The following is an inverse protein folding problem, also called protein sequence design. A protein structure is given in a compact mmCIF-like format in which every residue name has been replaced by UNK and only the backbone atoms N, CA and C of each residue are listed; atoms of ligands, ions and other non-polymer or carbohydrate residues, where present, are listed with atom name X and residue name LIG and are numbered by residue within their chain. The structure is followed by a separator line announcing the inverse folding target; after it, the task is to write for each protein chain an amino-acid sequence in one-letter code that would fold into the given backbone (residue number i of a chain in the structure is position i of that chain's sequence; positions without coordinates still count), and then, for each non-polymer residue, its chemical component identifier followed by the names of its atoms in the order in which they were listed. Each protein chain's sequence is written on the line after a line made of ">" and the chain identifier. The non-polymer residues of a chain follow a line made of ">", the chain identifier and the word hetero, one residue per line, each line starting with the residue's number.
data_IF_227965149631
#
_entry.id   IF_227965149631
#
_cell.length_a   1.000
_cell.length_b   1.000
_cell.length_c   1.000
_cell.angle_alpha   90.00
_cell.angle_beta   90.00
_cell.angle_gamma   90.00
#
_symmetry.space_group_name_H-M   'P 1'
#
loop_
_entity.id
_entity.type
_entity.pdbx_description
1 polymer ?
#
# COMPACT_ATOMS: atom_id res chain seq x y z
N UNK A 1 61.84 0.63 -52.92
CA UNK A 1 60.56 1.56 -54.40
C UNK A 1 60.70 -0.14 -54.46
N UNK A 2 59.36 -0.19 -54.26
CA UNK A 2 58.20 0.13 -54.57
C UNK A 2 56.89 -0.70 -53.69
N UNK A 3 55.72 0.43 -53.49
CA UNK A 3 54.59 0.28 -52.52
C UNK A 3 54.08 -0.86 -53.50
N UNK A 4 53.01 -2.11 -53.41
CA UNK A 4 51.68 -1.92 -53.53
C UNK A 4 50.70 -2.70 -52.45
N UNK A 5 49.53 -1.83 -52.86
CA UNK A 5 48.50 -2.01 -51.60
C UNK A 5 47.46 -2.96 -52.16
N UNK A 6 46.93 -3.94 -51.24
CA UNK A 6 45.66 -4.72 -51.18
C UNK A 6 44.82 -5.28 -49.79
N UNK A 7 44.51 -4.05 -49.22
CA UNK A 7 43.38 -4.71 -48.55
C UNK A 7 42.32 -6.20 -48.66
N UNK A 8 42.49 -6.34 -47.08
CA UNK A 8 41.48 -7.85 -47.17
C UNK A 8 40.69 -7.28 -45.93
N UNK A 9 39.33 -6.87 -45.95
CA UNK A 9 38.38 -6.83 -45.67
C UNK A 9 37.99 -8.26 -44.72
N UNK A 10 37.94 -7.85 -43.13
CA UNK A 10 37.60 -9.33 -42.13
C UNK A 10 36.41 -8.63 -41.83
N UNK A 11 35.43 -9.48 -42.70
CA UNK A 11 34.32 -9.91 -41.85
C UNK A 11 34.08 -9.55 -40.71
N UNK A 12 32.35 -9.31 -39.95
CA UNK A 12 32.09 -9.03 -38.49
C UNK A 12 31.87 -9.91 -37.83
N UNK A 13 32.57 -10.46 -36.69
CA UNK A 13 32.40 -11.65 -35.73
C UNK A 13 30.46 -11.33 -35.71
N UNK A 14 30.49 -12.94 -35.41
CA UNK A 14 28.96 -13.04 -34.77
C UNK A 14 28.93 -12.15 -33.23
N UNK A 15 28.13 -10.98 -33.12
CA UNK A 15 27.88 -11.38 -31.58
C UNK A 15 26.79 -11.79 -31.11
N UNK A 16 27.23 -12.78 -30.53
CA UNK A 16 26.26 -13.87 -29.48
C UNK A 16 26.14 -12.64 -28.75
N UNK A 17 24.82 -12.24 -28.68
CA UNK A 17 24.25 -11.42 -27.57
C UNK A 17 24.11 -12.31 -26.50
N UNK A 18 24.52 -11.85 -25.69
CA UNK A 18 24.93 -12.42 -24.71
C UNK A 18 23.38 -11.80 -23.89
N UNK A 19 22.15 -13.18 -23.99
CA UNK A 19 20.95 -12.86 -23.40
C UNK A 19 21.09 -13.46 -22.24
N UNK A 20 21.70 -12.27 -21.10
CA UNK A 20 21.43 -12.50 -20.08
C UNK A 20 19.75 -13.16 -19.22
N UNK A 21 19.73 -13.92 -18.95
CA UNK A 21 18.43 -14.23 -17.70
C UNK A 21 18.33 -13.59 -17.41
N UNK A 22 17.49 -11.98 -17.09
CA UNK A 22 16.70 -11.04 -16.09
C UNK A 22 16.44 -12.04 -15.15
N UNK A 23 16.96 -12.30 -14.20
CA UNK A 23 15.82 -13.41 -12.88
C UNK A 23 15.13 -12.82 -12.35
N UNK A 24 13.87 -12.90 -12.94
CA UNK A 24 12.78 -12.42 -12.65
C UNK A 24 12.73 -12.46 -10.96
N UNK A 25 13.19 -13.30 -10.24
CA UNK A 25 13.48 -13.32 -8.73
C UNK A 25 14.00 -12.25 -8.09
N UNK A 26 14.99 -11.04 -8.85
CA UNK A 26 15.45 -10.36 -7.77
C UNK A 26 14.67 -9.69 -6.95
N UNK A 27 14.84 -9.72 -5.60
CA UNK A 27 14.19 -9.72 -4.30
C UNK A 27 14.20 -7.71 -4.29
N UNK A 28 14.99 -7.06 -5.27
CA UNK A 28 14.88 -5.38 -5.22
C UNK A 28 13.82 -4.79 -6.07
N UNK A 29 13.24 -5.72 -7.19
CA UNK A 29 12.33 -5.49 -8.37
C UNK A 29 11.62 -4.61 -7.08
N UNK A 30 10.70 -3.34 -7.62
CA UNK A 30 9.71 -3.11 -7.24
C UNK A 30 8.55 -3.51 -7.62
N UNK A 31 7.63 -4.50 -6.80
CA UNK A 31 6.68 -5.20 -6.70
C UNK A 31 5.75 -4.24 -6.75
N UNK A 32 5.71 -3.09 -6.48
CA UNK A 32 4.10 -2.02 -6.24
C UNK A 32 4.64 -0.90 -7.14
N UNK A 33 3.92 -0.52 -7.78
CA UNK A 33 3.87 1.57 -8.12
C UNK A 33 4.01 2.30 -7.03
N UNK A 34 3.44 1.94 -5.79
CA UNK A 34 3.49 2.83 -4.70
C UNK A 34 4.25 2.15 -3.53
N UNK A 35 4.82 2.78 -2.64
CA UNK A 35 4.55 2.01 -0.94
C UNK A 35 4.12 2.18 -0.30
N UNK A 36 3.59 1.31 0.43
CA UNK A 36 2.37 1.31 1.78
C UNK A 36 3.20 2.46 2.54
N UNK A 37 2.11 2.88 2.55
CA UNK A 37 2.12 4.35 4.01
C UNK A 37 1.33 4.68 4.92
N UNK A 38 0.37 3.13 4.81
CA UNK A 38 -0.56 3.26 5.86
C UNK A 38 -1.61 3.98 5.61
N UNK A 39 -2.13 4.64 4.63
CA UNK A 39 -3.11 5.87 3.79
C UNK A 39 -3.66 4.71 2.12
N UNK A 40 -2.76 4.25 1.99
CA UNK A 40 -2.98 3.62 0.57
C UNK A 40 -3.00 1.93 0.24
N UNK A 41 -3.69 1.51 1.66
CA UNK A 41 -3.41 0.10 1.41
C UNK A 41 -4.47 -0.49 0.51
N UNK A 42 -5.44 0.05 -0.08
CA UNK A 42 -6.04 -1.02 -1.22
C UNK A 42 -5.32 -1.19 -2.33
N UNK A 43 -4.67 -0.01 -3.03
CA UNK A 43 -3.96 0.47 -4.04
C UNK A 43 -2.85 -0.68 -3.69
N UNK A 44 -2.08 -0.23 -2.64
CA UNK A 44 -1.12 -1.08 -2.54
C UNK A 44 -1.33 -2.39 -2.54
N UNK A 45 -1.68 -3.07 -1.75
CA UNK A 45 -2.51 -4.58 -1.57
C UNK A 45 -3.01 -5.02 -3.06
N UNK A 46 -3.77 -4.50 -3.62
CA UNK A 46 -4.03 -4.92 -5.34
C UNK A 46 -2.79 -5.08 -6.11
N UNK A 47 -1.73 -4.20 -5.85
CA UNK A 47 -0.37 -4.14 -6.71
C UNK A 47 0.16 -5.14 -6.25
N UNK A 48 0.61 -5.58 -5.34
CA UNK A 48 1.22 -6.48 -4.40
C UNK A 48 0.68 -8.16 -4.97
N UNK A 49 -0.92 -8.35 -4.35
CA UNK A 49 -1.52 -9.42 -5.21
C UNK A 49 -1.28 -9.76 -6.69
N UNK A 50 -0.99 -8.85 -7.37
CA UNK A 50 -1.36 -8.89 -8.77
C UNK A 50 0.01 -9.42 -9.33
N UNK A 51 1.38 -8.68 -9.04
CA UNK A 51 2.62 -9.31 -8.74
C UNK A 51 3.20 -10.09 -8.08
N UNK A 52 2.43 -10.69 -7.09
CA UNK A 52 3.11 -12.11 -6.86
C UNK A 52 2.18 -13.08 -7.29
N UNK A 53 0.67 -13.01 -7.68
CA UNK A 53 -0.04 -13.88 -8.22
C UNK A 53 0.41 -14.04 -9.82
N UNK A 54 0.90 -13.36 -10.76
CA UNK A 54 1.85 -13.36 -11.50
C UNK A 54 2.59 -14.39 -11.63
N UNK A 55 3.69 -14.49 -10.59
CA UNK A 55 4.36 -15.30 -10.41
C UNK A 55 4.26 -16.58 -9.85
N UNK A 56 2.84 -17.25 -9.46
CA UNK A 56 2.55 -18.20 -9.45
C UNK A 56 2.97 -18.15 -7.86
N UNK A 57 3.06 -17.52 -7.01
CA UNK A 57 3.24 -17.05 -5.79
C UNK A 57 1.92 -16.95 -4.49
N UNK A 58 0.82 -16.96 -5.36
CA UNK A 58 -0.35 -16.31 -4.33
C UNK A 58 -0.63 -17.41 -3.17
N UNK A 59 -0.24 -18.45 -2.74
CA UNK A 59 -0.28 -19.44 -2.29
C UNK A 59 0.61 -18.77 -0.49
N UNK A 60 1.56 -18.62 -0.75
CA UNK A 60 1.92 -17.97 0.36
C UNK A 60 1.27 -16.46 0.83
N UNK A 61 0.52 -15.96 0.42
CA UNK A 61 -0.30 -14.71 0.58
C UNK A 61 -1.42 -15.61 1.30
N UNK A 62 -2.48 -16.73 0.59
CA UNK A 62 -3.87 -17.05 0.94
C UNK A 62 -3.65 -18.32 2.27
N UNK A 63 -2.03 -18.83 2.33
CA UNK A 63 -2.11 -20.10 3.04
C UNK A 63 -1.99 -21.14 2.19
N UNK A 64 -2.09 -21.16 1.27
CA UNK A 64 -2.92 -22.43 0.44
C UNK A 64 -1.42 -22.83 0.35
N UNK A 65 -0.13 -22.49 0.51
CA UNK A 65 0.92 -23.13 0.48
C UNK A 65 1.48 -23.44 1.73
N UNK A 66 1.12 -24.25 2.55
CA UNK A 66 1.63 -24.76 3.71
C UNK A 66 2.94 -24.75 3.98
N UNK A 67 3.19 -24.99 5.09
CA UNK A 67 4.23 -24.71 5.63
C UNK A 67 4.32 -26.39 5.90
N UNK A 68 5.25 -26.83 5.26
CA UNK A 68 6.14 -28.66 5.36
C UNK A 68 6.47 -28.57 7.17
N UNK A 69 6.75 -29.77 7.43
CA UNK A 69 7.05 -30.37 8.40
C UNK A 69 8.71 -30.20 8.22
N UNK A 70 9.62 -29.60 9.43
CA UNK A 70 11.17 -29.04 9.15
C UNK A 70 12.24 -30.66 8.61
N UNK A 71 11.38 -31.55 8.75
CA UNK A 71 12.15 -32.55 8.27
C UNK A 71 11.80 -33.10 6.42
N UNK A 72 10.91 -32.09 6.27
CA UNK A 72 10.40 -32.64 5.04
C UNK A 72 11.55 -32.11 4.07
N UNK A 73 11.83 -32.70 2.82
CA UNK A 73 12.29 -32.53 1.60
C UNK A 73 11.90 -30.89 1.13
N UNK A 74 10.86 -31.18 1.13
CA UNK A 74 9.85 -29.62 0.11
C UNK A 74 10.43 -28.43 1.28
N UNK A 75 10.48 -29.03 2.64
CA UNK A 75 10.73 -27.65 3.71
C UNK A 75 11.75 -26.31 2.91
N UNK A 76 12.91 -26.73 2.61
CA UNK A 76 13.96 -25.66 1.80
C UNK A 76 12.88 -25.13 1.07
N UNK A 77 12.76 -25.97 0.16
CA UNK A 77 12.23 -25.04 -1.30
C UNK A 77 10.73 -24.44 -0.69
N UNK A 78 10.12 -24.62 0.25
CA UNK A 78 8.97 -23.70 0.59
C UNK A 78 9.42 -22.76 1.27
N UNK A 79 10.36 -22.78 2.06
CA UNK A 79 11.22 -21.33 3.22
C UNK A 79 11.96 -20.53 2.18
N UNK A 80 12.82 -21.09 1.20
CA UNK A 80 13.18 -20.25 0.18
C UNK A 80 12.45 -19.29 -0.47
N UNK A 81 11.16 -19.99 -0.94
CA UNK A 81 10.08 -19.15 -1.65
C UNK A 81 9.60 -18.17 -0.59
N UNK A 82 9.19 -18.31 0.91
CA UNK A 82 8.31 -17.88 1.07
C UNK A 82 9.26 -16.59 1.82
N UNK A 83 10.46 -16.93 1.87
CA UNK A 83 11.45 -15.42 2.55
C UNK A 83 11.27 -14.12 1.10
N UNK A 84 11.59 -15.48 -0.05
CA UNK A 84 11.44 -14.30 -1.39
C UNK A 84 9.93 -13.33 -1.16
N UNK A 85 9.32 -14.19 -1.15
CA UNK A 85 7.83 -13.10 -0.99
C UNK A 85 7.67 -12.48 -0.19
N UNK A 86 8.36 -12.53 0.99
CA UNK A 86 8.62 -11.84 2.35
C UNK A 86 9.28 -10.61 2.18
N UNK A 87 10.44 -10.89 1.18
CA UNK A 87 11.60 -9.67 1.01
C UNK A 87 10.85 -8.86 -0.29
N UNK A 88 10.22 -9.32 -0.94
CA UNK A 88 8.79 -8.09 -1.72
C UNK A 88 7.76 -7.69 -0.67
N UNK A 89 7.19 -8.03 -0.35
CA UNK A 89 6.40 -7.44 0.67
C UNK A 89 7.40 -6.55 1.52
N UNK A 90 8.03 -6.75 2.70
CA UNK A 90 9.09 -5.64 3.22
C UNK A 90 10.00 -4.76 2.82
N UNK A 91 9.99 -4.88 1.50
CA UNK A 91 10.87 -3.93 0.40
C UNK A 91 9.98 -3.20 0.00
N UNK A 92 8.58 -3.10 -0.03
CA UNK A 92 7.39 -2.09 -1.05
C UNK A 92 7.05 -1.85 0.81
N UNK A 93 7.53 -1.68 1.41
CA UNK A 93 6.69 -0.74 2.87
C UNK A 93 7.51 0.52 2.96
N UNK A 94 7.52 1.35 3.45
CA UNK A 94 7.84 2.53 3.70
C UNK A 94 8.86 2.45 5.23
N UNK A 95 9.94 2.46 5.70
CA UNK A 95 10.70 2.39 6.66
C UNK A 95 9.92 2.29 7.93
N UNK A 96 9.37 3.22 8.10
CA UNK A 96 8.39 3.44 9.58
C UNK A 96 7.24 2.07 9.69
N UNK A 97 7.21 1.58 8.52
CA UNK A 97 6.26 1.22 8.63
C UNK A 97 6.90 -0.64 8.76
N UNK A 98 7.40 -0.95 7.92
CA UNK A 98 8.23 -2.19 7.36
C UNK A 98 9.18 -2.88 9.48
N UNK A 99 9.29 -1.37 10.55
CA UNK A 99 10.04 -2.42 11.35
C UNK A 99 8.76 -3.01 12.14
N UNK A 100 7.30 -2.78 11.57
CA UNK A 100 6.66 -3.86 12.38
C UNK A 100 6.51 -5.22 12.13
N UNK A 101 6.56 -5.58 10.73
CA UNK A 101 6.54 -6.79 10.27
C UNK A 101 8.06 -7.79 9.63
N UNK A 102 9.12 -7.03 10.34
CA UNK A 102 10.63 -7.44 9.92
C UNK A 102 10.50 -8.67 10.59
N UNK A 103 10.21 -8.98 11.88
CA UNK A 103 10.32 -10.42 12.81
C UNK A 103 9.67 -11.08 12.75
N UNK A 104 8.21 -10.91 11.68
CA UNK A 104 7.35 -12.19 11.11
C UNK A 104 8.12 -13.11 10.52
N UNK A 105 7.39 -14.84 10.93
CA UNK A 105 8.12 -15.74 10.55
C UNK A 105 7.47 -16.22 8.86
N UNK A 106 6.66 -15.67 8.56
CA UNK A 106 5.87 -16.21 7.31
C UNK A 106 5.28 -15.21 6.65
N UNK A 107 5.17 -15.32 5.13
CA UNK A 107 4.43 -14.00 4.29
C UNK A 107 3.14 -13.57 5.01
N UNK A 108 2.70 -15.39 4.84
CA UNK A 108 0.81 -15.31 5.49
C UNK A 108 0.90 -14.11 6.94
N UNK A 109 1.48 -14.52 7.71
CA UNK A 109 1.35 -13.75 9.02
C UNK A 109 1.77 -12.01 8.93
N UNK A 110 2.82 -11.65 7.92
CA UNK A 110 2.87 -10.20 7.38
C UNK A 110 1.53 -9.55 6.44
N UNK A 111 1.18 -10.76 5.50
CA UNK A 111 0.16 -10.59 4.92
C UNK A 111 -1.17 -9.91 5.70
N UNK A 112 -1.76 -11.18 6.63
CA UNK A 112 -2.94 -10.66 7.79
C UNK A 112 -2.37 -9.47 8.44
N UNK A 113 -1.46 -9.31 9.43
CA UNK A 113 -0.62 -8.16 9.80
C UNK A 113 -1.69 -7.02 9.57
N UNK A 114 -0.83 -6.81 8.11
CA UNK A 114 -1.07 -5.74 7.57
C UNK A 114 -2.73 -5.26 6.97
N UNK A 115 -3.44 -6.67 6.79
CA UNK A 115 -4.78 -6.33 6.22
C UNK A 115 -5.69 -6.29 7.50
N UNK A 116 -5.32 -6.41 8.53
CA UNK A 116 -6.55 -6.45 10.15
C UNK A 116 -5.90 -4.86 10.68
N UNK A 117 -4.99 -4.45 10.10
CA UNK A 117 -4.51 -3.28 10.52
C UNK A 117 -4.93 -1.88 9.70
N UNK A 118 -5.23 -2.49 8.32
CA UNK A 118 -5.94 -1.66 7.66
C UNK A 118 -7.45 -1.70 7.54
N UNK A 119 -7.95 -2.25 7.58
CA UNK A 119 -9.25 -3.18 7.97
C UNK A 119 -9.56 -2.45 9.34
N UNK A 120 -9.50 -2.35 10.38
CA UNK A 120 -9.49 -2.01 12.04
C UNK A 120 -9.63 0.04 11.63
N UNK A 121 -8.58 0.32 10.46
CA UNK A 121 -8.25 1.74 10.29
C UNK A 121 -9.66 2.46 9.34
N UNK A 122 -10.04 1.42 8.45
CA UNK A 122 -11.09 1.63 7.78
C UNK A 122 -11.89 1.58 8.66
N UNK A 123 -12.67 1.03 9.69
CA UNK A 123 -13.69 0.78 10.33
C UNK A 123 -13.82 1.97 11.24
N UNK A 124 -12.71 2.20 11.88
CA UNK A 124 -12.67 3.70 13.04
C UNK A 124 -12.64 4.76 11.91
N UNK A 125 -12.13 4.91 10.94
CA UNK A 125 -13.03 5.61 9.65
C UNK A 125 -14.49 6.23 9.55
N UNK A 126 -14.93 4.91 9.42
CA UNK A 126 -16.28 4.48 9.52
C UNK A 126 -17.12 5.05 10.18
N UNK A 127 -16.74 4.68 11.64
CA UNK A 127 -17.34 4.93 12.69
C UNK A 127 -17.40 6.48 13.38
N UNK A 128 -16.27 7.21 13.09
CA UNK A 128 -15.94 8.57 13.32
C UNK A 128 -17.25 9.38 11.99
N UNK A 129 -16.84 8.86 10.96
CA UNK A 129 -18.09 9.32 9.94
C UNK A 129 -19.90 9.30 10.76
N UNK A 130 -19.54 7.93 10.78
CA UNK A 130 -21.40 8.06 11.01
C UNK A 130 -21.77 8.72 12.58
N UNK A 131 -20.24 9.15 13.49
CA UNK A 131 -20.80 9.73 14.68
C UNK A 131 -21.11 11.42 14.10
N UNK A 132 -20.59 11.80 13.09
CA UNK A 132 -20.50 13.06 12.40
C UNK A 132 -21.92 13.55 11.81
N UNK A 133 -22.42 12.35 11.36
CA UNK A 133 -23.92 12.06 10.57
C UNK A 133 -24.55 12.59 11.86
N UNK A 134 -24.82 11.51 12.62
CA UNK A 134 -25.85 11.69 13.89
C UNK A 134 -25.54 12.96 14.67
N UNK A 135 -24.47 13.38 14.95
CA UNK A 135 -24.39 14.53 15.49
C UNK A 135 -25.12 16.07 14.79
N UNK A 136 -24.79 15.82 13.28
CA UNK A 136 -25.48 16.91 12.16
C UNK A 136 -26.82 16.63 12.27
N UNK A 137 -27.40 14.98 12.10
CA UNK A 137 -28.57 15.13 12.22
C UNK A 137 -29.84 15.65 13.31
N UNK A 138 -28.35 15.92 14.38
CA UNK A 138 -28.93 16.03 15.80
C UNK A 138 -29.30 17.22 15.76
N UNK A 139 -28.79 18.36 15.17
CA UNK A 139 -28.54 19.83 14.80
C UNK A 139 -29.89 20.62 14.87
N UNK A 140 -30.00 21.50 15.59
CA UNK A 140 -31.17 22.33 14.70
C UNK A 140 -31.18 23.03 13.71
N UNK A 141 -32.52 23.46 13.27
CA UNK A 141 -32.51 23.86 11.53
C UNK A 141 -31.76 25.33 11.55
N UNK A 142 -31.35 26.10 12.79
CA UNK A 142 -30.82 27.44 12.65
C UNK A 142 -29.14 27.29 12.36
N UNK A 143 -28.46 26.10 12.80
CA UNK A 143 -27.15 25.36 12.02
C UNK A 143 -26.94 24.67 10.74
N UNK A 144 -28.33 24.95 10.05
CA UNK A 144 -28.08 24.27 8.39
C UNK A 144 -26.65 24.59 7.69
N UNK A 145 -26.58 26.05 8.03
CA UNK A 145 -25.08 26.49 7.06
C UNK A 145 -23.81 25.93 7.76
N UNK A 146 -23.83 26.03 8.85
CA UNK A 146 -22.84 24.77 9.85
C UNK A 146 -22.76 23.25 9.17
N UNK A 147 -24.26 22.97 8.98
CA UNK A 147 -24.39 21.73 8.28
C UNK A 147 -24.00 21.08 7.20
N UNK A 148 -24.13 22.01 6.02
CA UNK A 148 -23.83 21.87 4.89
C UNK A 148 -22.14 22.19 4.70
N UNK A 149 -21.63 23.26 5.44
CA UNK A 149 -20.38 23.52 5.68
C UNK A 149 -19.35 22.44 5.58
N UNK A 150 -19.61 22.01 7.02
CA UNK A 150 -19.36 20.08 7.38
C UNK A 150 -19.09 19.16 6.28
N UNK A 151 -20.49 19.16 6.10
CA UNK A 151 -20.28 17.86 4.94
C UNK A 151 -19.67 18.26 4.04
N UNK A 152 -19.09 19.39 3.49
CA UNK A 152 -18.67 19.90 2.03
C UNK A 152 -16.79 19.91 2.19
N UNK A 153 -16.56 19.28 3.54
CA UNK A 153 -15.20 19.58 4.05
C UNK A 153 -14.47 18.40 3.47
N UNK A 154 -13.39 18.73 2.82
CA UNK A 154 -12.12 17.56 2.30
C UNK A 154 -11.04 18.03 2.99
N UNK A 155 -10.23 17.29 3.71
CA UNK A 155 -10.94 15.55 4.05
C UNK A 155 -12.45 15.66 5.35
N UNK A 156 -13.01 14.68 5.22
CA UNK A 156 -14.35 14.88 5.87
C UNK A 156 -13.71 14.75 7.34
N UNK A 157 -14.24 16.01 8.23
CA UNK A 157 -13.59 15.90 9.22
C UNK A 157 -14.21 14.67 10.55
N UNK A 158 -13.77 14.59 11.71
CA UNK A 158 -14.04 14.28 12.66
C UNK A 158 -14.92 14.65 13.94
N UNK A 159 -15.84 13.98 14.40
CA UNK A 159 -16.48 14.54 15.31
C UNK A 159 -16.35 15.67 16.17
N UNK A 160 -14.72 15.81 16.34
CA UNK A 160 -14.19 17.21 17.61
C UNK A 160 -14.02 18.45 16.22
N UNK A 161 -13.49 18.01 15.53
CA UNK A 161 -13.76 19.42 14.61
C UNK A 161 -14.99 19.46 13.81
N UNK A 162 -16.31 18.59 13.61
CA UNK A 162 -17.24 19.29 13.58
C UNK A 162 -18.04 19.75 14.64
N UNK A 163 -17.80 19.84 15.73
CA UNK A 163 -18.02 20.36 17.03
C UNK A 163 -17.70 21.76 17.07
N UNK A 164 -16.23 21.90 16.63
CA UNK A 164 -15.57 23.26 16.60
C UNK A 164 -16.11 23.81 15.82
N UNK A 165 -16.20 23.37 14.76
CA UNK A 165 -17.25 24.43 13.51
C UNK A 165 -17.85 24.77 13.71
N UNK A 166 -19.21 24.09 14.45
CA UNK A 166 -20.60 24.48 15.23
C UNK A 166 -20.42 25.73 16.24
N UNK A 167 -19.44 25.53 17.15
CA UNK A 167 -19.54 26.41 18.26
C UNK A 167 -18.75 27.83 17.27
N UNK A 168 -17.70 27.44 16.72
CA UNK A 168 -17.42 28.56 16.00
C UNK A 168 -18.23 29.32 15.30
N UNK A 169 -19.33 28.65 14.25
CA UNK A 169 -20.31 29.42 14.27
C UNK A 169 -21.03 29.79 14.91
N UNK A 170 -21.33 29.83 15.87
CA UNK A 170 -22.44 30.45 17.02
C UNK A 170 -21.91 31.60 17.69
N UNK A 171 -20.57 31.20 17.87
CA UNK A 171 -19.89 32.77 18.47
C UNK A 171 -19.83 33.86 17.75
N UNK A 172 -20.04 33.16 15.95
CA UNK A 172 -19.82 34.45 15.11
C UNK A 172 -21.37 35.12 15.07
N UNK A 173 -21.92 34.43 15.30
CA UNK A 173 -23.45 34.55 15.51
C UNK A 173 -24.02 35.31 16.74
N UNK A 174 -23.57 34.72 17.89
CA UNK A 174 -23.50 36.18 19.10
C UNK A 174 -23.25 37.57 19.25
N UNK A 175 -21.92 37.42 17.65
CA UNK A 175 -21.19 38.92 18.16
C UNK A 175 -21.87 39.43 17.14
N UNK A 176 -22.56 39.18 16.00
CA UNK A 176 -23.68 39.87 15.19
C UNK A 176 -24.61 40.01 15.77
N UNK A 177 -25.03 41.31 16.30
CA UNK A 177 -26.51 41.57 16.70
C UNK A 177 -27.47 41.87 15.35
N UNK A 178 -28.70 41.16 15.66
CA UNK A 178 -29.65 41.34 14.88
C UNK A 178 -29.73 42.85 13.85
N UNK A 179 -29.48 43.32 12.88
CA UNK A 179 -29.61 44.63 12.29
C UNK A 179 -30.88 44.42 12.12
N UNK A 180 -32.27 45.10 13.02
CA UNK A 180 -33.46 45.18 13.10
C UNK A 180 -33.84 46.09 12.04
#
# INVERSE_FOLDING_TARGET
>A
MTTDDSTKSSSPGSETGVNIPVSMDNPRLQITIVKLNGQNFLIWAQSARMYIAGRGKIGYLTGDAKEPESTDTTYSKWYSENSLVMSWLVHSMQPNIVVGYMFMRTTKEIWDAVQNVADAKIYTKLIEKQRVFQFLAGLNSEFEYARVHILNREPFPNLNEAYSSVLSDESRRSSQPSLV
#
